data_IF_852076843915
#
_entry.id   IF_852076843915
#
_cell.length_a   1.000
_cell.length_b   1.000
_cell.length_c   1.000
_cell.angle_alpha   90.00
_cell.angle_beta   90.00
_cell.angle_gamma   90.00
#
_symmetry.space_group_name_H-M   'P 1'
#
loop_
_entity.id
_entity.type
_entity.pdbx_description
1 polymer ?
#
# COMPACT_ATOMS: atom_id res chain seq x y z
N UNK A 1 -30.90 10.91 -13.08
CA UNK A 1 -31.15 11.64 -11.70
C UNK A 1 -29.62 12.02 -11.31
N UNK A 2 -29.35 12.99 -10.85
CA UNK A 2 -27.73 13.32 -11.06
C UNK A 2 -27.47 12.44 -9.22
N UNK A 3 -26.49 11.75 -8.99
CA UNK A 3 -26.15 11.38 -7.71
C UNK A 3 -24.93 11.44 -7.54
N UNK A 4 -25.10 12.86 -7.45
CA UNK A 4 -23.13 13.28 -6.66
C UNK A 4 -23.67 14.56 -6.07
N UNK A 5 -24.24 14.43 -4.57
CA UNK A 5 -24.31 15.23 -3.49
C UNK A 5 -22.83 14.79 -3.14
N UNK A 6 -21.44 16.48 -3.62
CA UNK A 6 -20.76 15.87 -2.97
C UNK A 6 -20.37 16.18 -1.38
N UNK A 7 -20.13 15.40 -0.57
CA UNK A 7 -19.62 15.33 0.59
C UNK A 7 -18.88 16.71 0.91
N UNK A 8 -19.33 17.71 1.80
CA UNK A 8 -19.10 18.64 2.17
C UNK A 8 -17.79 18.10 3.00
N UNK A 9 -16.50 18.81 2.07
CA UNK A 9 -15.45 18.83 2.46
C UNK A 9 -15.02 19.21 4.14
N UNK A 10 -14.25 18.39 4.81
CA UNK A 10 -14.06 19.00 6.28
C UNK A 10 -13.02 20.38 5.93
N UNK A 11 -13.67 21.30 6.91
CA UNK A 11 -12.91 22.96 6.57
C UNK A 11 -11.83 22.70 6.45
N UNK A 12 -10.54 22.60 5.85
CA UNK A 12 -8.83 22.93 5.67
C UNK A 12 -8.83 21.47 5.46
N UNK A 13 -9.51 20.76 3.49
CA UNK A 13 -8.86 19.99 2.96
C UNK A 13 -8.48 20.78 1.87
N UNK A 14 -7.67 20.14 0.89
CA UNK A 14 -7.17 20.63 0.08
C UNK A 14 -7.33 19.25 -0.92
N UNK A 15 -7.52 19.14 -2.50
CA UNK A 15 -6.90 18.36 -3.23
C UNK A 15 -5.25 18.15 -3.74
N UNK A 16 -5.12 16.71 -3.60
CA UNK A 16 -3.52 16.37 -3.74
C UNK A 16 -3.86 14.69 -4.51
N UNK A 17 -2.93 14.79 -5.20
CA UNK A 17 -2.58 13.30 -6.11
C UNK A 17 -1.75 12.60 -5.28
N UNK A 18 -1.74 11.06 -5.43
CA UNK A 18 -1.25 10.39 -4.35
C UNK A 18 0.15 10.62 -3.86
N UNK A 19 1.04 10.95 -5.31
CA UNK A 19 2.40 11.21 -5.09
C UNK A 19 2.36 13.06 -4.30
N UNK A 20 1.56 13.52 -4.62
CA UNK A 20 1.35 15.15 -3.52
C UNK A 20 1.32 14.59 -1.99
N UNK A 21 0.87 14.20 -2.24
CA UNK A 21 0.31 13.43 -0.37
C UNK A 21 1.80 13.05 0.39
N UNK A 22 2.05 11.87 -0.57
CA UNK A 22 3.43 11.57 0.35
C UNK A 22 4.54 12.38 0.11
N UNK A 23 4.58 13.34 -0.72
CA UNK A 23 5.69 14.82 -0.53
C UNK A 23 5.65 15.30 0.20
N UNK A 24 4.27 15.50 0.74
CA UNK A 24 4.32 16.54 1.66
C UNK A 24 3.67 16.25 2.92
N UNK A 25 3.49 15.02 2.92
CA UNK A 25 4.34 14.29 4.61
C UNK A 25 5.37 13.64 5.03
N UNK A 26 6.19 13.82 3.78
CA UNK A 26 7.84 13.92 3.83
C UNK A 26 8.36 15.09 4.16
N UNK A 27 8.09 16.28 3.42
CA UNK A 27 8.54 17.83 3.94
C UNK A 27 7.70 18.52 5.28
N UNK A 28 6.45 17.54 5.81
CA UNK A 28 6.37 17.93 7.27
C UNK A 28 7.29 17.82 8.01
N UNK A 29 7.51 16.90 8.09
CA UNK A 29 8.27 15.93 9.25
C UNK A 29 9.76 16.23 8.73
N UNK A 30 10.18 16.21 7.77
CA UNK A 30 11.44 17.20 7.40
C UNK A 30 11.85 18.36 8.25
N UNK A 31 10.62 19.14 8.31
CA UNK A 31 10.64 20.30 8.58
C UNK A 31 10.90 20.44 9.97
N UNK A 32 9.66 19.66 10.59
CA UNK A 32 10.02 19.24 12.22
C UNK A 32 11.22 18.34 12.87
N UNK A 33 11.35 17.81 12.33
CA UNK A 33 12.83 16.97 12.63
C UNK A 33 14.19 16.87 12.25
N UNK A 34 15.18 17.45 12.35
CA UNK A 34 16.48 17.67 11.69
C UNK A 34 16.63 15.99 11.35
N UNK A 35 16.58 15.36 12.34
CA UNK A 35 17.15 13.80 11.69
C UNK A 35 16.41 12.97 10.81
N UNK A 36 15.21 13.78 10.19
CA UNK A 36 14.45 13.07 9.25
C UNK A 36 15.58 13.73 7.88
N UNK A 37 15.60 12.43 6.84
CA UNK A 37 16.18 12.86 5.68
C UNK A 37 16.06 11.56 4.57
N UNK A 38 15.96 11.83 3.77
CA UNK A 38 16.17 11.24 1.99
C UNK A 38 17.03 10.82 1.49
N UNK A 39 17.55 9.40 1.13
CA UNK A 39 18.11 9.03 0.42
C UNK A 39 17.48 8.25 -0.75
N UNK A 40 18.31 8.72 -2.30
CA UNK A 40 17.49 7.85 -3.09
C UNK A 40 18.64 8.28 -4.41
N UNK A 41 18.40 7.36 -5.45
CA UNK A 41 18.63 7.56 -6.70
C UNK A 41 17.69 8.62 -7.78
N UNK A 42 18.32 9.76 -8.15
CA UNK A 42 18.28 10.38 -8.53
C UNK A 42 17.29 11.80 -8.11
N UNK A 43 17.20 11.68 -6.91
CA UNK A 43 16.38 12.42 -6.18
C UNK A 43 16.78 13.61 -5.77
N UNK A 44 17.91 14.35 -6.22
CA UNK A 44 18.41 15.42 -5.91
C UNK A 44 17.08 16.54 -6.71
N UNK A 45 18.33 17.57 -7.64
CA UNK A 45 17.70 18.39 -8.99
C UNK A 45 16.77 18.11 -9.50
N UNK A 46 16.61 16.48 -9.75
CA UNK A 46 15.70 15.73 -11.06
C UNK A 46 14.70 15.54 -10.27
N UNK A 47 14.29 15.78 -8.72
CA UNK A 47 13.28 15.36 -8.23
C UNK A 47 12.66 13.98 -7.81
N UNK A 48 13.40 12.83 -8.16
CA UNK A 48 13.27 11.25 -7.89
C UNK A 48 12.47 10.68 -9.43
N UNK A 49 12.34 9.38 -9.40
CA UNK A 49 11.39 9.03 -10.49
C UNK A 49 9.89 8.91 -10.21
N UNK A 50 9.40 9.74 -11.50
CA UNK A 50 7.85 10.19 -11.69
C UNK A 50 8.08 11.25 -10.92
N UNK A 51 8.91 12.26 -10.22
CA UNK A 51 8.62 13.42 -9.45
C UNK A 51 8.40 12.89 -7.90
N UNK A 52 9.14 11.91 -7.91
CA UNK A 52 8.39 11.32 -6.01
C UNK A 52 9.31 12.19 -4.87
N UNK A 53 10.06 13.02 -5.06
CA UNK A 53 11.28 14.04 -4.17
C UNK A 53 10.89 15.13 -4.92
N UNK A 54 9.86 15.57 -5.57
CA UNK A 54 9.94 17.54 -6.17
C UNK A 54 9.70 18.02 -5.07
N UNK A 55 10.61 18.62 -5.29
CA UNK A 55 10.75 20.28 -4.10
C UNK A 55 11.56 20.01 -3.06
N UNK A 56 11.71 18.85 -2.52
CA UNK A 56 12.15 19.03 -1.42
C UNK A 56 13.87 18.88 -1.26
N UNK A 57 14.75 18.60 -2.61
CA UNK A 57 16.15 19.37 -2.75
C UNK A 57 16.08 20.55 -2.71
N UNK A 58 15.29 21.46 -3.13
CA UNK A 58 15.42 22.60 -3.40
C UNK A 58 14.95 23.54 -1.23
N UNK A 59 14.12 22.86 -0.91
CA UNK A 59 13.96 23.55 0.06
C UNK A 59 14.73 23.00 1.41
N UNK A 60 15.03 22.03 1.42
CA UNK A 60 15.95 21.32 2.40
C UNK A 60 17.98 20.89 1.83
N UNK A 61 18.09 20.66 0.46
CA UNK A 61 19.55 21.31 0.47
C UNK A 61 20.10 19.61 0.39
N UNK A 62 21.67 19.02 -0.10
CA UNK A 62 22.12 17.76 -0.36
C UNK A 62 22.69 17.69 0.92
N UNK A 63 22.25 18.27 2.18
CA UNK A 63 22.68 17.44 3.33
C UNK A 63 21.33 16.41 4.05
N UNK A 64 20.37 16.85 3.50
CA UNK A 64 19.24 16.64 3.90
C UNK A 64 18.12 15.45 2.70
N UNK A 65 18.76 15.89 1.28
CA UNK A 65 18.38 15.34 0.38
C UNK A 65 19.62 14.61 -0.53
N UNK A 66 19.84 13.50 -0.25
CA UNK A 66 21.27 12.80 -0.04
C UNK A 66 21.16 11.93 -1.66
N UNK A 67 21.30 12.27 -2.76
CA UNK A 67 21.76 11.88 -4.07
C UNK A 67 22.21 10.77 -3.95
N UNK A 68 22.08 9.30 -4.31
CA UNK A 68 23.11 8.18 -4.44
C UNK A 68 23.26 7.58 -5.44
N UNK A 69 24.20 6.73 -6.11
CA UNK A 69 24.19 6.18 -7.25
C UNK A 69 23.42 4.70 -6.79
N UNK A 70 23.09 4.31 -8.21
CA UNK A 70 22.85 3.07 -8.53
C UNK A 70 23.13 2.14 -7.34
N UNK A 71 22.59 1.42 -6.29
CA UNK A 71 23.28 0.75 -5.41
C UNK A 71 22.06 0.69 -3.89
N UNK A 72 21.15 -0.26 -4.07
CA UNK A 72 20.18 -0.36 -3.71
C UNK A 72 20.32 -0.88 -2.09
N UNK A 73 21.51 -2.17 -2.33
CA UNK A 73 21.93 -2.55 -1.13
C UNK A 73 22.94 -1.36 0.05
N UNK A 74 23.33 -0.32 -0.51
CA UNK A 74 23.85 0.18 -0.04
C UNK A 74 23.30 1.44 0.57
N UNK A 75 22.77 1.70 -0.34
CA UNK A 75 21.33 2.77 0.14
C UNK A 75 20.47 2.48 1.32
N UNK A 76 20.15 1.77 1.19
CA UNK A 76 18.90 0.99 2.47
C UNK A 76 20.25 0.14 3.71
N UNK A 77 21.42 -0.37 3.66
CA UNK A 77 22.32 -0.55 4.42
C UNK A 77 23.12 0.78 5.18
N UNK A 78 23.35 2.26 4.60
CA UNK A 78 23.46 3.28 5.52
C UNK A 78 22.14 3.80 5.67
N UNK A 79 21.45 3.71 5.15
CA UNK A 79 20.30 4.47 6.34
C UNK A 79 19.81 3.34 7.28
N UNK A 80 20.23 2.15 7.55
CA UNK A 80 20.12 1.39 8.51
C UNK A 80 21.01 1.51 9.65
N UNK A 81 21.54 1.96 9.18
CA UNK A 81 22.86 2.23 9.92
C UNK A 81 23.01 3.87 10.60
N UNK A 82 22.59 4.72 9.54
CA UNK A 82 22.43 6.01 10.19
C UNK A 82 20.80 6.31 11.42
N UNK A 83 20.10 4.70 11.04
CA UNK A 83 19.02 4.85 11.92
C UNK A 83 19.27 4.15 13.60
N UNK A 84 21.03 3.14 13.33
CA UNK A 84 20.73 2.91 14.45
C UNK A 84 21.58 3.95 15.31
N UNK A 85 22.50 4.97 14.78
CA UNK A 85 22.93 6.53 15.64
C UNK A 85 21.78 7.24 15.70
N UNK A 86 20.69 7.27 15.95
CA UNK A 86 19.22 7.99 16.15
C UNK A 86 18.71 9.13 15.32
N UNK A 87 18.93 8.58 13.62
CA UNK A 87 18.87 9.08 12.27
C UNK A 87 17.14 8.61 12.02
N UNK A 88 16.55 9.54 11.17
CA UNK A 88 15.15 8.65 10.99
C UNK A 88 15.02 8.99 9.65
N UNK A 89 15.79 7.92 8.85
CA UNK A 89 15.80 8.18 7.46
C UNK A 89 14.71 7.61 6.60
N UNK A 90 14.29 8.03 5.35
CA UNK A 90 13.76 8.07 4.24
C UNK A 90 14.62 7.33 3.31
N UNK A 91 14.36 5.84 2.40
CA UNK A 91 15.31 5.72 1.54
C UNK A 91 14.23 4.99 0.13
N UNK A 92 14.83 6.02 -0.61
CA UNK A 92 13.65 5.77 -1.54
C UNK A 92 14.24 4.32 -3.21
N UNK A 93 13.72 3.51 -3.25
CA UNK A 93 14.35 2.40 -3.93
C UNK A 93 12.94 2.62 -5.23
N UNK A 94 13.46 3.41 -6.53
CA UNK A 94 12.60 3.30 -7.11
C UNK A 94 11.34 2.67 -7.53
N UNK A 95 11.67 1.77 -7.40
CA UNK A 95 10.80 0.72 -8.14
C UNK A 95 10.75 -0.86 -7.40
N UNK A 96 9.97 -1.79 -7.04
CA UNK A 96 9.30 -2.90 -6.09
C UNK A 96 10.62 -3.74 -6.70
N UNK A 97 11.13 -3.95 -8.27
CA UNK A 97 11.82 -5.15 -9.30
C UNK A 97 13.06 -4.94 -8.69
N UNK A 98 13.56 -3.71 -7.87
CA UNK A 98 15.05 -3.43 -7.31
C UNK A 98 15.13 -3.67 -5.80
N UNK A 99 14.09 -4.22 -5.33
CA UNK A 99 13.70 -4.56 -3.72
C UNK A 99 14.89 -5.70 -3.55
N UNK A 100 14.76 -7.00 -3.98
CA UNK A 100 16.21 -8.03 -3.94
C UNK A 100 17.02 -7.67 -4.25
N UNK A 101 17.60 -6.69 -4.66
CA UNK A 101 19.23 -5.93 -4.84
C UNK A 101 19.49 -5.62 -3.07
N UNK A 102 18.51 -5.54 -2.14
CA UNK A 102 18.98 -5.07 -1.02
C UNK A 102 18.06 -5.73 0.23
N UNK A 103 18.12 -7.53 -0.42
CA UNK A 103 17.07 -8.44 0.27
C UNK A 103 17.69 -8.75 1.77
N UNK A 104 18.73 -9.05 1.72
CA UNK A 104 19.63 -8.43 2.80
C UNK A 104 19.09 -8.05 4.16
N UNK A 105 19.46 -6.39 3.86
CA UNK A 105 19.25 -5.47 3.98
C UNK A 105 17.66 -5.56 4.99
N UNK A 106 16.76 -6.05 4.41
CA UNK A 106 15.31 -6.02 4.39
C UNK A 106 14.78 -7.01 5.09
N UNK A 107 15.23 -7.88 4.80
CA UNK A 107 14.82 -9.24 5.55
C UNK A 107 15.91 -9.53 7.40
N UNK A 108 17.24 -9.63 7.35
CA UNK A 108 17.99 -9.91 8.03
C UNK A 108 18.15 -8.74 8.77
N UNK A 109 18.50 -7.48 8.28
CA UNK A 109 19.01 -6.70 8.92
C UNK A 109 17.59 -5.75 10.05
N UNK A 110 17.08 -4.56 9.14
CA UNK A 110 16.67 -3.96 9.49
C UNK A 110 15.29 -4.98 10.95
N UNK A 111 14.93 -5.78 10.34
CA UNK A 111 13.31 -6.13 11.54
C UNK A 111 14.48 -6.98 12.81
N UNK A 112 15.07 -7.64 12.12
CA UNK A 112 16.26 -8.17 13.15
C UNK A 112 16.59 -7.90 14.64
N UNK A 113 17.04 -6.45 13.79
CA UNK A 113 18.07 -5.86 14.95
C UNK A 113 17.59 -5.49 16.30
N UNK A 114 16.52 -4.98 16.33
CA UNK A 114 15.66 -4.78 17.51
C UNK A 114 15.43 -6.02 18.77
N UNK A 115 15.14 -7.29 17.63
CA UNK A 115 14.91 -8.64 18.48
C UNK A 115 16.03 -8.89 19.06
N UNK A 116 16.78 -9.21 18.33
CA UNK A 116 18.36 -9.69 18.64
C UNK A 116 19.35 -8.76 19.35
N UNK A 117 18.80 -7.80 19.73
CA UNK A 117 19.59 -6.52 20.62
C UNK A 117 18.60 -6.35 22.34
N UNK A 118 17.68 -7.43 22.21
CA UNK A 118 16.67 -7.37 23.53
C UNK A 118 15.99 -5.69 23.62
N UNK A 119 16.03 -5.14 22.82
CA UNK A 119 15.24 -4.00 22.37
C UNK A 119 15.94 -2.20 22.40
N UNK A 120 17.77 -3.07 22.83
CA UNK A 120 18.21 -1.97 23.03
C UNK A 120 18.46 -1.21 21.28
N UNK A 121 19.02 -1.58 20.12
CA UNK A 121 18.64 -1.39 18.88
C UNK A 121 16.81 -0.74 18.65
N UNK A 122 17.25 0.17 17.78
CA UNK A 122 16.18 0.75 16.95
C UNK A 122 15.98 1.10 15.66
N UNK A 123 15.43 0.81 14.64
CA UNK A 123 15.77 0.99 13.57
C UNK A 123 14.26 1.74 12.57
N UNK A 124 14.49 3.46 12.98
CA UNK A 124 13.26 4.32 12.26
C UNK A 124 13.37 4.08 10.83
N UNK A 125 13.39 3.12 10.03
CA UNK A 125 13.53 3.47 8.76
C UNK A 125 12.44 3.34 7.89
N UNK A 126 12.21 4.29 6.99
CA UNK A 126 11.08 3.92 5.82
C UNK A 126 11.82 4.00 4.66
N UNK A 127 11.43 2.26 4.23
CA UNK A 127 11.75 2.50 2.53
C UNK A 127 10.42 2.16 1.70
N UNK A 128 10.98 3.37 0.95
CA UNK A 128 9.61 3.59 -0.07
C UNK A 128 9.87 3.40 -0.98
N UNK A 129 9.16 2.84 -2.04
CA UNK A 129 9.01 1.86 -3.12
C UNK A 129 7.62 1.88 -3.93
N UNK A 130 7.66 1.87 -5.39
CA UNK A 130 6.75 1.88 -6.67
C UNK A 130 6.66 0.36 -6.96
N UNK A 131 5.20 0.02 -7.13
CA UNK A 131 5.13 -1.60 -7.79
C UNK A 131 3.69 -1.46 -8.70
N UNK A 132 3.16 -2.23 -9.52
CA UNK A 132 2.65 -2.87 -10.16
C UNK A 132 2.50 -1.77 -11.36
N UNK A 133 1.00 -1.92 -12.03
CA UNK A 133 0.87 -0.88 -13.26
C UNK A 133 0.84 0.10 -13.27
N UNK A 134 1.65 1.43 -13.94
CA UNK A 134 1.87 2.71 -14.38
C UNK A 134 2.15 3.00 -15.43
N UNK A 135 1.52 4.77 -15.74
CA UNK A 135 2.38 5.03 -17.06
C UNK A 135 3.41 5.08 -17.38
N UNK A 136 4.26 4.50 -16.77
CA UNK A 136 5.81 4.64 -17.23
C UNK A 136 5.96 2.90 -18.16
N UNK A 137 5.12 2.11 -17.78
CA UNK A 137 5.08 0.95 -18.61
C UNK A 137 6.05 0.31 -18.20
N UNK A 138 7.50 0.04 -17.45
CA UNK A 138 8.75 -0.39 -16.88
C UNK A 138 8.40 -1.06 -15.61
N UNK A 139 8.94 -2.39 -15.07
CA UNK A 139 9.10 -2.16 -13.91
C UNK A 139 7.60 -2.42 -13.13
N UNK A 140 6.55 -3.79 -13.81
CA UNK A 140 5.22 -3.30 -13.58
C UNK A 140 5.11 -4.74 -12.42
N UNK A 141 6.26 -5.52 -12.06
CA UNK A 141 6.01 -6.70 -11.01
C UNK A 141 5.43 -6.36 -9.30
N UNK A 142 5.14 -6.87 -8.98
CA UNK A 142 4.88 -6.52 -7.19
C UNK A 142 5.10 -7.74 -6.56
N UNK A 143 6.15 -7.49 -5.89
CA UNK A 143 6.62 -8.83 -4.80
C UNK A 143 6.33 -7.92 -3.72
N UNK A 144 5.50 -7.50 -3.32
CA UNK A 144 5.29 -6.67 -1.86
C UNK A 144 4.63 -7.92 -0.76
N UNK A 145 3.66 -8.80 -1.23
CA UNK A 145 3.39 -10.04 -0.25
C UNK A 145 4.96 -10.84 -0.10
N UNK A 146 6.15 -10.60 -0.61
CA UNK A 146 7.26 -11.24 0.38
C UNK A 146 7.63 -10.64 1.38
N UNK A 147 7.83 -9.29 1.73
CA UNK A 147 7.91 -8.21 2.69
C UNK A 147 6.63 -8.37 3.95
N UNK A 148 5.46 -8.79 3.37
CA UNK A 148 4.41 -9.19 4.62
C UNK A 148 4.73 -10.57 5.40
N UNK A 149 5.27 -11.39 4.63
CA UNK A 149 5.83 -12.70 5.63
C UNK A 149 7.12 -12.46 6.76
N UNK A 150 7.73 -11.03 6.33
CA UNK A 150 8.99 -10.81 7.35
C UNK A 150 9.08 -10.31 9.13
N UNK A 151 8.55 -11.02 9.87
CA UNK A 151 8.56 -10.62 11.33
C UNK A 151 9.97 -9.52 11.39
N UNK A 152 8.96 -8.57 12.08
CA UNK A 152 9.69 -7.13 12.65
C UNK A 152 9.72 -6.08 11.32
N UNK A 153 9.11 -6.43 9.66
CA UNK A 153 8.85 -5.09 8.96
C UNK A 153 7.39 -5.21 8.94
N UNK A 154 7.67 -3.84 9.00
CA UNK A 154 5.81 -3.35 8.68
C UNK A 154 5.62 -3.17 7.19
N UNK A 155 4.30 -3.12 6.56
CA UNK A 155 4.37 -2.96 5.59
C UNK A 155 2.97 -2.45 5.31
N UNK A 156 3.16 -1.47 4.64
CA UNK A 156 2.03 -0.39 4.15
C UNK A 156 1.46 -0.43 2.34
N UNK A 157 0.35 0.22 2.07
CA UNK A 157 0.11 0.39 0.84
C UNK A 157 -1.06 1.29 0.21
N UNK A 158 -1.04 2.35 0.72
CA UNK A 158 -1.89 3.15 0.50
C UNK A 158 -2.45 3.14 -0.51
N UNK A 159 -4.07 3.74 -1.11
CA UNK A 159 -4.62 3.48 -1.56
C UNK A 159 -5.40 5.11 -1.88
N UNK A 160 -5.43 5.63 -1.34
CA UNK A 160 -6.01 6.67 -1.54
C UNK A 160 -4.84 8.18 -0.87
N UNK A 161 -5.21 9.80 -1.47
CA UNK A 161 -4.06 10.36 -1.11
C UNK A 161 -4.19 10.62 0.03
N UNK A 162 -5.28 10.52 1.23
CA UNK A 162 -5.72 11.45 2.39
C UNK A 162 -4.87 10.12 3.11
N UNK A 163 -4.83 8.39 2.64
CA UNK A 163 -4.14 6.90 3.10
C UNK A 163 -2.34 7.60 3.50
N UNK A 164 -2.41 7.78 2.20
CA UNK A 164 -1.18 8.08 1.45
C UNK A 164 0.07 8.82 2.32
N UNK A 165 -0.78 9.96 2.88
CA UNK A 165 -0.17 10.90 3.47
C UNK A 165 -0.24 10.76 4.88
N UNK A 166 -1.35 9.97 5.63
CA UNK A 166 -1.88 9.91 7.12
C UNK A 166 -0.43 8.76 7.21
N UNK A 167 -0.27 7.50 6.32
CA UNK A 167 0.40 6.26 6.62
C UNK A 167 1.92 6.50 6.21
N UNK A 168 2.26 7.83 5.90
CA UNK A 168 3.76 8.15 5.57
C UNK A 168 4.64 8.91 6.98
N UNK A 169 3.26 9.80 7.58
CA UNK A 169 3.54 10.54 8.76
C UNK A 169 3.46 9.31 9.88
N UNK A 170 2.95 8.15 9.66
CA UNK A 170 2.51 6.97 10.42
C UNK A 170 4.43 6.15 11.05
N UNK A 171 4.30 5.96 9.24
CA UNK A 171 5.83 5.11 8.88
C UNK A 171 7.21 5.70 9.44
N UNK A 172 7.55 7.27 8.99
CA UNK A 172 7.77 8.24 9.91
C UNK A 172 8.21 8.08 11.38
N UNK A 173 7.32 8.13 11.59
CA UNK A 173 7.21 8.32 13.66
C UNK A 173 7.34 6.77 13.96
N UNK A 174 7.23 5.71 13.74
CA UNK A 174 7.88 4.40 13.37
C UNK A 174 9.09 4.02 14.03
N UNK A 175 8.98 4.01 15.07
CA UNK A 175 10.57 3.08 15.72
C UNK A 175 11.11 1.73 14.90
N UNK A 176 10.45 1.24 14.33
CA UNK A 176 10.82 -0.06 13.61
C UNK A 176 10.23 0.33 12.11
N UNK A 177 11.09 -0.91 11.14
CA UNK A 177 11.30 -0.48 9.61
C UNK A 177 9.70 -0.49 9.05
N UNK A 178 9.90 0.43 8.13
CA UNK A 178 8.43 0.10 7.33
C UNK A 178 8.44 -0.21 6.00
N UNK A 179 8.01 -0.70 5.10
CA UNK A 179 8.17 -0.93 3.71
C UNK A 179 6.40 0.09 3.45
N UNK A 180 6.86 1.09 3.10
CA UNK A 180 5.99 1.78 2.07
C UNK A 180 5.81 2.03 0.46
N UNK A 181 4.58 1.18 0.29
CA UNK A 181 4.24 0.73 -1.29
C UNK A 181 3.43 1.47 -1.46
N UNK A 182 4.09 2.23 -2.94
CA UNK A 182 2.82 3.17 -3.97
C UNK A 182 2.52 2.54 -5.06
N UNK A 183 1.23 2.27 -5.49
CA UNK A 183 0.77 1.73 -6.76
C UNK A 183 1.51 2.80 -7.63
N UNK A 184 1.52 1.89 -8.62
CA UNK A 184 1.97 3.21 -9.73
C UNK A 184 0.95 4.15 -10.61
N UNK A 185 -0.11 3.07 -10.61
CA UNK A 185 -1.22 3.28 -10.81
C UNK A 185 -1.94 4.53 -10.47
N UNK A 186 -1.92 4.51 -9.29
CA UNK A 186 -2.33 5.77 -8.16
C UNK A 186 -1.38 7.12 -8.39
N UNK A 187 0.23 7.12 -8.65
CA UNK A 187 0.78 8.04 -8.05
C UNK A 187 0.51 9.65 -8.76
N UNK A 188 -0.36 9.52 -9.70
CA UNK A 188 -1.02 10.71 -10.48
C UNK A 188 -2.09 10.80 -11.04
N UNK A 189 -3.00 9.83 -10.33
CA UNK A 189 -3.98 9.70 -10.62
C UNK A 189 -4.76 10.76 -9.83
N UNK A 190 -6.46 10.78 -9.88
CA UNK A 190 -7.37 12.05 -9.68
C UNK A 190 -6.51 12.43 -8.62
N UNK A 191 -6.82 14.18 -8.68
CA UNK A 191 -6.88 14.47 -7.20
C UNK A 191 -8.08 14.30 -6.28
N UNK A 192 -7.74 13.82 -4.88
CA UNK A 192 -8.78 13.55 -4.19
C UNK A 192 -8.59 14.37 -2.72
N UNK A 193 -9.39 14.52 -2.03
CA UNK A 193 -9.61 15.15 -0.55
C UNK A 193 -8.33 15.09 0.07
N UNK A 194 -7.71 15.53 0.93
CA UNK A 194 -6.59 15.55 1.83
C UNK A 194 -6.24 16.42 2.75
N UNK A 195 -6.95 15.74 4.09
CA UNK A 195 -6.86 16.67 5.45
C UNK A 195 -5.44 17.82 5.34
N UNK A 196 -5.50 18.57 6.01
CA UNK A 196 -4.61 19.75 6.32
C UNK A 196 -3.72 19.28 7.55
N UNK A 197 -2.80 19.62 7.81
CA UNK A 197 -2.08 19.57 9.07
C UNK A 197 -1.74 18.04 9.60
N UNK A 198 -1.73 16.91 10.76
CA UNK A 198 -1.19 15.99 11.07
C UNK A 198 -2.48 15.09 10.90
N UNK A 199 -2.56 14.86 9.79
CA UNK A 199 -3.73 13.79 9.44
C UNK A 199 -2.68 12.61 9.49
N UNK A 200 -2.76 11.51 10.88
CA UNK A 200 -1.88 10.20 10.96
C UNK A 200 -2.72 9.33 10.78
N UNK A 201 -2.41 8.09 10.32
CA UNK A 201 -3.19 6.87 9.95
C UNK A 201 -2.53 6.12 10.33
N UNK A 202 -3.35 5.22 11.44
CA UNK A 202 -2.67 4.05 12.55
C UNK A 202 -1.75 2.98 11.38
N UNK A 203 -0.78 2.43 11.45
CA UNK A 203 -0.36 1.43 10.85
C UNK A 203 -0.83 -0.22 11.38
N UNK A 204 -1.59 -0.90 10.29
CA UNK A 204 -2.59 -2.19 11.09
C UNK A 204 -3.62 -1.69 11.26
N UNK A 205 -4.48 -0.41 10.68
CA UNK A 205 -5.77 -0.53 10.33
C UNK A 205 -6.09 -0.51 9.35
N UNK A 206 -7.54 -1.17 8.63
CA UNK A 206 -8.11 -1.40 7.80
C UNK A 206 -9.27 -0.07 7.51
N UNK A 207 -9.89 -0.07 6.56
CA UNK A 207 -10.59 1.01 6.39
C UNK A 207 -12.10 0.33 5.65
N UNK A 208 -13.31 0.71 5.90
CA UNK A 208 -14.64 0.64 5.45
C UNK A 208 -14.60 1.41 4.24
N UNK A 209 -14.40 1.09 2.91
CA UNK A 209 -14.20 2.09 1.58
C UNK A 209 -15.53 2.41 1.38
N UNK A 210 -16.53 0.92 1.60
CA UNK A 210 -18.27 1.21 1.00
C UNK A 210 -18.52 0.50 2.08
N UNK A 211 -19.73 0.70 2.65
CA UNK A 211 -20.20 -0.17 3.42
C UNK A 211 -21.47 -1.20 2.53
N UNK A 212 -21.64 -2.39 3.07
CA UNK A 212 -22.51 -3.05 2.45
C UNK A 212 -22.47 -4.10 3.51
N UNK A 213 -23.90 -5.12 2.64
CA UNK A 213 -24.16 -6.57 4.08
C UNK A 213 -24.61 -7.81 3.13
N UNK A 214 -23.94 -7.71 1.90
CA UNK A 214 -24.46 -9.13 1.12
C UNK A 214 -22.86 -9.94 0.58
N UNK A 215 -21.97 -9.41 0.43
CA UNK A 215 -20.68 -9.81 0.20
C UNK A 215 -19.42 -9.03 0.44
N UNK A 216 -18.47 -9.67 1.00
CA UNK A 216 -17.19 -8.84 1.89
C UNK A 216 -16.45 -9.00 0.74
N UNK A 217 -15.43 -7.46 0.16
CA UNK A 217 -14.95 -7.45 -0.75
C UNK A 217 -13.30 -6.86 -0.55
N UNK A 218 -12.08 -7.42 0.02
CA UNK A 218 -10.85 -7.30 0.68
C UNK A 218 -10.22 -6.93 -0.46
N UNK A 219 -9.68 -5.75 -0.42
CA UNK A 219 -8.77 -4.75 -1.53
C UNK A 219 -7.52 -4.11 -0.62
N UNK A 220 -6.42 -3.58 -1.08
CA UNK A 220 -5.28 -3.06 -1.04
C UNK A 220 -5.02 -1.73 -2.09
N UNK A 221 -4.30 -1.21 -2.12
CA UNK A 221 -3.83 0.14 -3.23
C UNK A 221 -4.00 -0.01 -4.60
N UNK A 222 -4.28 -0.64 -5.60
CA UNK A 222 -4.21 -0.10 -7.15
C UNK A 222 -5.56 -0.67 -7.01
N UNK A 223 -6.25 -1.70 -6.30
CA UNK A 223 -7.32 -2.72 -6.52
C UNK A 223 -8.61 -2.13 -6.27
N UNK A 224 -8.45 -0.64 -4.98
CA UNK A 224 -9.37 0.24 -4.45
C UNK A 224 -10.28 0.94 -5.66
N UNK A 225 -9.86 1.36 -6.74
CA UNK A 225 -11.04 2.07 -7.62
C UNK A 225 -11.34 1.11 -7.96
N UNK A 226 -10.76 -0.60 -8.66
CA UNK A 226 -11.49 -1.15 -9.56
C UNK A 226 -13.03 -1.86 -8.34
N UNK A 227 -12.42 -2.01 -7.10
CA UNK A 227 -13.62 -2.60 -5.98
C UNK A 227 -14.90 -1.86 -6.27
N UNK A 228 -14.35 -0.48 -5.89
CA UNK A 228 -15.32 0.78 -5.90
C UNK A 228 -16.26 0.98 -7.12
N UNK A 229 -15.21 0.73 -8.91
CA UNK A 229 -16.60 0.39 -10.03
C UNK A 229 -17.32 -0.97 -9.73
N UNK A 230 -17.02 -2.01 -9.72
CA UNK A 230 -17.41 -3.64 -9.63
C UNK A 230 -18.73 -3.34 -8.59
N UNK A 231 -18.69 -2.42 -7.41
CA UNK A 231 -19.46 -2.14 -6.36
C UNK A 231 -20.69 -1.51 -6.97
N UNK A 232 -20.53 -0.62 -7.54
CA UNK A 232 -21.01 0.47 -8.36
C UNK A 232 -22.18 -0.37 -9.57
N UNK A 233 -21.32 -1.36 -10.02
CA UNK A 233 -22.20 -2.55 -11.61
C UNK A 233 -22.78 -3.35 -10.16
N UNK A 234 -22.23 -3.82 -8.91
CA UNK A 234 -23.24 -4.86 -8.73
C UNK A 234 -24.75 -4.35 -7.81
N UNK A 235 -24.55 -2.68 -7.53
CA UNK A 235 -25.74 -2.12 -6.79
C UNK A 235 -26.77 -1.89 -7.85
N UNK A 236 -26.84 -1.92 -9.09
CA UNK A 236 -27.66 -2.19 -10.25
C UNK A 236 -28.24 -3.61 -10.31
N UNK A 237 -27.44 -4.42 -9.63
CA UNK A 237 -28.05 -6.07 -9.55
C UNK A 237 -28.55 -6.08 -7.81
N UNK A 238 -29.18 -5.03 -7.48
CA UNK A 238 -29.32 -4.87 -5.93
C UNK A 238 -28.30 -5.66 -5.11
N UNK A 239 -27.33 -5.50 -5.06
CA UNK A 239 -25.74 -6.44 -4.59
C UNK A 239 -24.91 -5.32 -3.72
N UNK A 240 -25.42 -5.40 -2.55
CA UNK A 240 -24.89 -4.84 -1.73
C UNK A 240 -23.17 -4.98 -0.86
N UNK A 241 -22.50 -4.92 -1.60
CA UNK A 241 -20.74 -5.30 -1.57
C UNK A 241 -20.30 -3.95 -0.47
N UNK A 242 -19.66 -4.85 0.85
CA UNK A 242 -18.85 -3.92 1.72
C UNK A 242 -17.01 -4.05 1.07
N UNK A 243 -16.78 -2.63 0.93
CA UNK A 243 -15.44 -3.11 0.56
C UNK A 243 -14.45 -2.60 1.64
N UNK A 244 -13.37 -3.47 2.18
CA UNK A 244 -12.47 -3.30 2.88
C UNK A 244 -11.11 -2.96 2.75
N UNK A 245 -10.63 -1.87 2.29
CA UNK A 245 -9.27 -1.17 1.89
C UNK A 245 -8.47 -1.58 3.27
N UNK A 246 -7.64 -2.63 3.07
CA UNK A 246 -6.44 -2.99 4.26
C UNK A 246 -5.64 -1.80 4.94
N UNK A 247 -4.84 -1.22 3.81
CA UNK A 247 -3.99 -0.02 3.81
C UNK A 247 -2.48 -0.70 4.45
N UNK A 248 -2.52 -1.69 5.13
CA UNK A 248 -1.91 -2.23 5.52
C UNK A 248 -1.68 -4.06 5.95
N UNK A 249 -0.42 -4.47 5.28
CA UNK A 249 -0.51 -5.28 5.15
C UNK A 249 0.37 -5.91 6.48
N UNK A 250 1.08 -5.71 7.05
CA UNK A 250 1.79 -6.14 7.97
C UNK A 250 2.27 -5.19 9.28
N UNK A 251 1.72 -5.32 10.27
CA UNK A 251 0.44 -5.63 10.93
C UNK A 251 -0.79 -5.59 9.82
N UNK A 252 -1.65 -6.15 9.91
CA UNK A 252 -2.94 -6.41 9.27
C UNK A 252 -4.49 -6.12 10.34
N UNK A 253 -5.35 -5.84 9.78
CA UNK A 253 -6.75 -5.88 10.27
C UNK A 253 -7.62 -6.73 10.49
N UNK A 254 -7.18 -7.56 10.42
CA UNK A 254 -7.61 -8.89 10.82
C UNK A 254 -9.00 -9.08 11.05
N UNK A 255 -9.33 -8.64 12.57
CA UNK A 255 -10.63 -8.20 13.38
C UNK A 255 -11.75 -7.35 12.19
N UNK A 256 -11.29 -6.39 11.72
CA UNK A 256 -12.04 -5.79 10.87
C UNK A 256 -12.61 -6.91 9.87
N UNK A 257 -11.76 -7.40 8.91
CA UNK A 257 -12.41 -8.29 8.16
C UNK A 257 -13.20 -9.21 8.51
N UNK A 258 -12.87 -9.92 9.74
CA UNK A 258 -13.31 -11.59 9.85
C UNK A 258 -14.51 -10.65 10.74
N UNK A 259 -14.76 -9.93 11.23
CA UNK A 259 -16.34 -8.91 11.39
C UNK A 259 -17.06 -8.82 10.29
N UNK A 260 -16.49 -7.95 9.00
CA UNK A 260 -17.32 -8.29 8.24
C UNK A 260 -17.50 -9.54 7.40
N UNK A 261 -17.13 -10.63 7.50
CA UNK A 261 -17.08 -11.80 6.82
C UNK A 261 -18.46 -12.58 7.98
N UNK A 262 -18.41 -12.31 8.96
CA UNK A 262 -19.20 -12.75 9.99
C UNK A 262 -20.99 -11.81 9.66
N UNK A 263 -20.58 -10.85 9.25
CA UNK A 263 -22.37 -10.67 8.61
C UNK A 263 -22.55 -11.00 7.10
N UNK A 264 -21.77 -11.17 6.08
CA UNK A 264 -21.79 -10.89 5.30
C UNK A 264 -21.81 -13.11 4.54
N UNK A 265 -21.21 -13.69 5.40
CA UNK A 265 -21.10 -15.33 5.06
C UNK A 265 -20.24 -14.92 3.98
N UNK A 266 -19.90 -14.16 2.76
CA UNK A 266 -19.05 -14.31 1.69
C UNK A 266 -17.85 -13.29 1.58
N UNK A 267 -16.77 -14.10 1.33
CA UNK A 267 -15.76 -13.14 0.89
C UNK A 267 -15.20 -13.40 -0.39
N UNK A 268 -14.82 -11.84 -1.03
CA UNK A 268 -14.00 -11.90 -2.07
C UNK A 268 -12.61 -11.32 -2.06
N UNK A 269 -11.59 -11.59 -2.26
CA UNK A 269 -10.06 -10.58 -2.19
C UNK A 269 -9.58 -10.51 -3.30
N UNK A 270 -9.24 -9.36 -3.39
CA UNK A 270 -8.80 -8.73 -4.77
C UNK A 270 -7.74 -8.23 -4.75
N UNK A 271 -6.24 -8.57 -5.14
CA UNK A 271 -4.76 -7.77 -5.68
C UNK A 271 -4.22 -7.67 -6.66
N UNK A 272 -3.57 -6.57 -6.84
CA UNK A 272 -2.86 -6.53 -8.58
C UNK A 272 -1.66 -7.48 -8.53
N UNK A 273 -0.95 -8.21 -7.76
CA UNK A 273 -0.10 -9.00 -7.50
C UNK A 273 -1.04 -10.72 -8.10
N UNK A 274 0.46 -11.58 -8.47
CA UNK A 274 -0.06 -13.25 -8.39
C UNK A 274 -1.13 -13.88 -7.25
N UNK A 275 -1.84 -14.68 -7.84
CA UNK A 275 -2.61 -15.43 -6.88
C UNK A 275 -1.65 -16.39 -5.90
N UNK A 276 -0.45 -16.52 -6.45
CA UNK A 276 -0.26 -18.00 -5.70
C UNK A 276 1.14 -17.10 -4.66
N UNK A 277 0.99 -17.70 -3.58
CA UNK A 277 1.99 -16.65 -2.73
C UNK A 277 1.75 -15.71 -2.06
N UNK A 278 0.39 -15.05 -3.05
CA UNK A 278 0.20 -13.71 -2.45
C UNK A 278 -0.26 -13.51 -1.03
N UNK A 279 -0.41 -12.56 -0.35
CA UNK A 279 -0.99 -11.96 1.28
C UNK A 279 -2.50 -12.25 1.23
N UNK A 280 -3.36 -12.08 0.03
CA UNK A 280 -4.89 -13.07 -0.51
C UNK A 280 -5.04 -13.72 -0.13
N UNK A 281 -3.75 -14.92 0.33
CA UNK A 281 -3.74 -16.55 0.75
C UNK A 281 -3.97 -16.23 2.27
N UNK A 282 -3.08 -15.40 3.03
CA UNK A 282 -2.93 -15.21 4.24
C UNK A 282 -4.08 -14.93 4.95
N UNK A 283 -4.54 -14.00 4.18
CA UNK A 283 -6.38 -13.62 4.37
C UNK A 283 -7.34 -14.55 4.58
N UNK A 284 -7.25 -15.33 3.33
CA UNK A 284 -8.26 -16.37 3.30
C UNK A 284 -7.65 -17.48 4.14
N UNK A 285 -7.01 -18.34 4.83
CA UNK A 285 -6.49 -18.94 5.63
C UNK A 285 -7.17 -19.04 6.92
N UNK A 286 -6.64 -17.01 7.80
CA UNK A 286 -7.34 -16.72 8.65
C UNK A 286 -8.53 -16.78 9.00
N UNK A 287 -8.96 -16.18 7.51
CA UNK A 287 -10.87 -16.03 7.58
C UNK A 287 -11.11 -17.63 7.63
N UNK A 288 -10.68 -18.29 6.86
CA UNK A 288 -11.25 -20.11 6.82
C UNK A 288 -10.83 -20.78 8.42
N UNK A 289 -9.73 -20.28 9.32
CA UNK A 289 -9.83 -20.91 10.27
C UNK A 289 -10.37 -20.23 11.53
N UNK A 290 -11.17 -19.49 11.16
CA UNK A 290 -12.04 -18.95 12.30
C UNK A 290 -13.47 -20.05 12.71
N UNK A 291 -13.22 -20.34 14.11
CA UNK A 291 -14.54 -21.04 14.56
C UNK A 291 -16.42 -20.72 14.32
N UNK A 292 -16.49 -21.99 14.07
CA UNK A 292 -18.01 -21.72 14.17
C UNK A 292 -18.63 -20.51 12.55
N UNK A 293 -16.99 -20.04 11.89
CA UNK A 293 -17.67 -19.35 10.92
C UNK A 293 -18.03 -19.85 9.45
N UNK A 294 -19.79 -20.22 9.12
CA UNK A 294 -19.88 -20.73 8.37
C UNK A 294 -19.88 -20.00 6.97
N UNK A 295 -19.10 -20.27 6.05
CA UNK A 295 -19.53 -19.24 4.68
C UNK A 295 -20.95 -20.09 3.85
N UNK A 296 -21.29 -18.95 2.82
CA UNK A 296 -22.36 -19.64 2.09
C UNK A 296 -22.33 -19.55 0.46
N UNK A 297 -20.45 -19.13 0.28
CA UNK A 297 -19.66 -19.97 -0.79
C UNK A 297 -18.50 -19.69 -0.24
N UNK A 298 -17.43 -20.87 -1.58
CA UNK A 298 -15.92 -20.68 -1.47
C UNK A 298 -15.05 -19.10 -1.30
N UNK A 299 -14.32 -19.29 -0.63
CA UNK A 299 -13.26 -17.49 -0.99
C UNK A 299 -12.92 -17.67 -1.81
N UNK A 300 -13.22 -16.53 -2.98
CA UNK A 300 -12.69 -15.79 -4.02
C UNK A 300 -11.04 -15.21 -3.88
N UNK A 301 -10.22 -15.96 -4.64
CA UNK A 301 -9.26 -14.62 -4.58
C UNK A 301 -9.16 -14.83 -6.03
N UNK A 302 -9.03 -13.05 -6.50
CA UNK A 302 -8.56 -12.80 -7.80
C UNK A 302 -7.33 -12.16 -7.81
N UNK A 303 -6.34 -12.15 -8.74
CA UNK A 303 -5.08 -11.88 -8.69
C UNK A 303 -4.32 -11.81 -10.10
N UNK A 304 -2.99 -11.05 -10.97
CA UNK A 304 -2.67 -11.70 -12.18
C UNK A 304 -2.55 -12.80 -12.18
N UNK A 305 -2.77 -12.91 -13.81
CA UNK A 305 -2.44 -13.97 -14.11
C UNK A 305 -0.71 -14.61 -13.70
N UNK A 306 -0.72 -16.07 -13.99
CA UNK A 306 0.80 -16.55 -13.34
C UNK A 306 1.79 -16.44 -14.30
N UNK A 307 2.15 -15.36 -15.04
CA UNK A 307 3.32 -14.65 -15.69
C UNK A 307 3.24 -13.52 -15.75
N UNK A 308 5.13 -13.56 -15.97
CA UNK A 308 5.12 -11.64 -15.25
C UNK A 308 4.41 -10.90 -16.33
N UNK A 309 4.64 -9.44 -15.73
CA UNK A 309 3.23 -8.63 -15.77
C UNK A 309 4.14 -8.01 -17.39
N UNK A 310 3.47 -7.85 -18.76
CA UNK A 310 4.42 -7.29 -19.68
C UNK A 310 3.59 -5.88 -19.57
N UNK A 311 4.26 -4.67 -19.93
CA UNK A 311 4.72 -3.53 -20.61
C UNK A 311 3.94 -3.82 -22.31
N UNK A 312 2.96 -2.61 -22.11
CA UNK A 312 1.69 -2.00 -22.83
C UNK A 312 1.31 -2.60 -23.02
N UNK A 313 0.21 -2.99 -23.89
CA UNK A 313 -1.63 -3.18 -23.98
C UNK A 313 -1.41 -4.71 -23.70
N UNK A 314 -0.60 -5.72 -23.81
CA UNK A 314 -0.87 -6.91 -22.88
C UNK A 314 -0.90 -7.52 -22.05
N UNK A 315 -1.05 -6.39 -21.13
CA UNK A 315 -1.08 -5.79 -19.55
C UNK A 315 -2.74 -6.26 -19.35
N UNK A 316 -3.87 -5.27 -19.80
CA UNK A 316 -4.76 -5.89 -19.61
C UNK A 316 -5.65 -7.08 -19.28
N UNK A 317 -4.56 -8.07 -19.96
CA UNK A 317 -5.02 -9.37 -20.34
C UNK A 317 -4.39 -10.29 -18.69
N UNK A 318 -3.49 -9.78 -18.17
CA UNK A 318 -2.61 -10.17 -17.52
C UNK A 318 -3.52 -9.88 -15.70
N UNK A 319 -3.50 -8.41 -15.89
CA UNK A 319 -3.45 -7.94 -14.62
C UNK A 319 -5.80 -7.45 -14.29
N UNK A 320 -5.65 -8.08 -12.56
CA UNK A 320 -7.09 -8.14 -12.64
C UNK A 320 -7.95 -7.10 -13.42
N UNK A 321 -9.51 -7.01 -13.13
CA UNK A 321 -10.32 -6.11 -13.69
C UNK A 321 -11.22 -5.85 -13.18
N UNK A 322 -12.14 -4.67 -12.93
CA UNK A 322 -13.50 -4.45 -12.32
C UNK A 322 -14.80 -5.93 -12.88
N UNK A 323 -14.71 -6.39 -13.81
CA UNK A 323 -15.25 -7.46 -14.70
C UNK A 323 -15.04 -8.36 -13.91
N UNK A 324 -13.80 -8.70 -13.74
CA UNK A 324 -13.32 -10.09 -12.90
C UNK A 324 -13.99 -10.17 -11.68
N UNK A 325 -14.10 -9.05 -10.78
CA UNK A 325 -14.44 -8.80 -9.83
C UNK A 325 -16.18 -8.70 -9.63
N UNK A 326 -16.51 -8.34 -10.55
CA UNK A 326 -17.99 -8.38 -10.42
C UNK A 326 -18.44 -9.81 -10.70
N UNK A 327 -18.19 -10.29 -11.90
CA UNK A 327 -17.88 -11.97 -11.44
C UNK A 327 -17.76 -12.56 -10.80
N UNK A 328 -16.72 -12.24 -9.70
CA UNK A 328 -16.56 -13.45 -8.16
C UNK A 328 -17.67 -13.09 -7.07
N UNK A 329 -18.00 -11.75 -7.74
CA UNK A 329 -19.07 -10.93 -6.37
C UNK A 329 -20.60 -11.99 -7.00
N UNK A 330 -20.96 -11.84 -7.77
CA UNK A 330 -21.57 -12.82 -8.54
C UNK A 330 -21.46 -14.24 -8.11
N UNK A 331 -20.94 -14.78 -8.32
CA UNK A 331 -20.14 -16.66 -8.09
C UNK A 331 -20.52 -16.73 -6.14
N UNK A 332 -20.34 -15.54 -5.62
CA UNK A 332 -20.10 -15.67 -4.09
C UNK A 332 -21.62 -15.69 -4.14
N UNK A 333 -22.33 -14.78 -4.73
CA UNK A 333 -24.04 -14.55 -4.55
C UNK A 333 -24.69 -15.99 -4.38
N UNK A 334 -24.48 -16.73 -5.69
CA UNK A 334 -24.90 -17.87 -5.61
C UNK A 334 -24.38 -19.10 -5.16
N UNK A 335 -23.61 -18.78 -4.27
CA UNK A 335 -22.78 -20.07 -3.76
C UNK A 335 -21.91 -21.16 -4.95
N UNK A 336 -21.58 -20.11 -5.93
CA UNK A 336 -20.76 -20.98 -7.17
C UNK A 336 -19.09 -20.70 -7.11
N UNK A 337 -18.66 -21.47 -7.61
CA UNK A 337 -17.41 -20.63 -7.93
C UNK A 337 -17.61 -19.69 -9.27
N UNK A 338 -16.70 -18.94 -9.51
CA UNK A 338 -16.53 -18.06 -10.68
C UNK A 338 -16.58 -18.83 -12.05
#
# INVERSE_FOLDING_TARGET
MSIDAPVKAPAGSRRLTHMEAVVEAIAIEMRRDARVFLIGQDIGPFGGSMQGARGLFEEFGPERVLEAPISESAMVGSAIGAALFGCRPIVEVSFGEFLPAAMNQLINQAPNLHYMTGGAARVPVVIRTRVGDGPYGGHPQDYVSWFAHVPGLKVVVPATPGDAKGLMLAAIHDDNPVLFVEPMSLSHARRAEVPDGDHVVPIGSASVARPGRDVTLVVWGSMLPLALQAATTMSSEAVEVEIIDLRSLAPWDAGMVIDSVRRTRRLVIAHETWVTGSFGAEVAATVAGVPQLELLAPITRIGAAPVPVPSGPLRARVLPTSAQIVAAIRAAREGSRP
#
